data_IF_740683338609
#
_entry.id   IF_740683338609
#
_cell.length_a   1.000
_cell.length_b   1.000
_cell.length_c   1.000
_cell.angle_alpha   90.00
_cell.angle_beta   90.00
_cell.angle_gamma   90.00
#
_symmetry.space_group_name_H-M   'P 1'
#
loop_
_entity.id
_entity.type
_entity.pdbx_description
1 polymer ?
#
# COMPACT_ATOMS: atom_id res chain seq x y z
N UNK A 1 14.77 15.32 5.29
CA UNK A 1 15.06 17.07 5.33
C UNK A 1 14.64 18.12 6.55
N UNK A 2 15.24 18.70 6.75
CA UNK A 2 14.53 19.97 7.49
C UNK A 2 14.93 21.09 7.15
N UNK A 3 13.58 21.97 7.11
CA UNK A 3 13.68 23.29 6.29
C UNK A 3 13.23 24.08 7.95
N UNK A 4 13.96 25.33 7.68
CA UNK A 4 13.22 26.62 8.19
C UNK A 4 12.85 28.15 7.56
N UNK A 5 11.41 28.71 7.66
CA UNK A 5 11.09 29.79 7.58
C UNK A 5 11.48 30.84 7.90
N UNK A 6 12.29 31.78 7.41
CA UNK A 6 12.94 32.80 7.71
C UNK A 6 13.33 32.65 9.66
N UNK A 7 14.17 31.63 10.09
CA UNK A 7 15.11 31.49 11.36
C UNK A 7 13.54 30.93 11.92
N UNK A 8 12.56 30.32 11.53
CA UNK A 8 11.28 29.72 12.58
C UNK A 8 11.71 28.41 12.91
N UNK A 9 11.12 27.75 13.53
CA UNK A 9 11.29 26.46 14.03
C UNK A 9 11.74 25.47 13.05
N UNK A 10 12.15 24.17 12.99
CA UNK A 10 12.78 23.27 11.96
C UNK A 10 11.57 22.09 12.02
N UNK A 11 11.35 22.23 10.21
CA UNK A 11 10.43 21.04 10.30
C UNK A 11 10.79 20.15 9.39
N UNK A 12 10.46 19.12 9.98
CA UNK A 12 10.88 17.74 8.67
C UNK A 12 10.05 17.52 7.50
N UNK A 13 10.99 17.27 6.59
CA UNK A 13 10.38 16.97 5.08
C UNK A 13 10.47 15.98 4.65
N UNK A 14 9.90 14.54 3.72
CA UNK A 14 9.99 13.30 3.55
C UNK A 14 10.08 13.98 2.02
N UNK A 15 11.31 14.33 1.93
CA UNK A 15 11.89 14.69 0.42
C UNK A 15 12.68 13.95 -0.12
N UNK A 16 13.44 12.81 0.70
CA UNK A 16 14.54 11.78 0.59
C UNK A 16 15.71 11.95 -0.21
N UNK A 17 15.56 12.63 -1.32
CA UNK A 17 16.76 12.69 -2.27
C UNK A 17 16.71 14.45 -3.16
N UNK A 18 17.71 14.88 -3.09
CA UNK A 18 17.84 16.12 -4.60
C UNK A 18 19.03 15.68 -5.18
N UNK A 19 18.58 16.15 -6.94
CA UNK A 19 19.48 16.16 -7.85
C UNK A 19 20.53 17.10 -7.75
N UNK A 20 21.88 16.98 -7.47
CA UNK A 20 22.74 18.15 -7.86
C UNK A 20 23.38 18.81 -8.99
N UNK A 21 22.94 19.93 -9.47
CA UNK A 21 23.18 19.84 -10.96
C UNK A 21 24.66 20.27 -10.92
N UNK A 22 25.44 20.73 -10.16
CA UNK A 22 26.55 20.55 -10.29
C UNK A 22 27.70 19.56 -10.04
N UNK A 23 27.25 18.24 -10.05
CA UNK A 23 27.85 17.05 -10.08
C UNK A 23 28.54 16.77 -11.28
N UNK A 24 29.77 16.54 -11.87
CA UNK A 24 30.72 15.92 -12.64
C UNK A 24 30.13 14.32 -13.07
N UNK A 25 29.32 13.74 -12.84
CA UNK A 25 29.14 12.50 -12.75
C UNK A 25 28.92 11.58 -14.23
N UNK A 26 29.98 10.93 -14.75
CA UNK A 26 29.64 10.42 -15.90
C UNK A 26 28.18 9.94 -16.09
N UNK A 27 27.63 9.64 -14.83
CA UNK A 27 26.44 8.02 -15.01
C UNK A 27 25.00 9.04 -14.74
N UNK A 28 25.34 10.30 -15.38
CA UNK A 28 23.55 10.70 -14.90
C UNK A 28 22.67 10.08 -16.06
N UNK A 29 23.28 9.59 -16.91
CA UNK A 29 21.77 8.97 -18.00
C UNK A 29 21.63 7.96 -17.40
N UNK A 30 22.18 6.89 -17.01
CA UNK A 30 21.68 5.98 -16.16
C UNK A 30 20.41 6.60 -15.28
N UNK A 31 20.78 7.72 -14.25
CA UNK A 31 19.49 7.95 -13.68
C UNK A 31 18.23 8.89 -14.23
N UNK A 32 18.16 8.67 -15.49
CA UNK A 32 17.17 9.52 -16.29
C UNK A 32 16.69 8.35 -16.85
N UNK A 33 16.90 7.37 -17.28
CA UNK A 33 16.28 5.50 -17.79
C UNK A 33 16.03 5.13 -16.50
N UNK A 34 16.30 5.38 -15.04
CA UNK A 34 15.45 4.88 -14.37
C UNK A 34 14.21 5.62 -14.08
N UNK A 35 14.26 7.03 -13.83
CA UNK A 35 13.31 7.96 -13.99
C UNK A 35 12.42 7.51 -15.02
N UNK A 36 12.67 7.92 -16.43
CA UNK A 36 11.72 7.07 -17.26
C UNK A 36 11.09 5.81 -17.21
N UNK A 37 11.54 4.86 -16.71
CA UNK A 37 11.05 3.28 -16.42
C UNK A 37 10.66 3.54 -15.28
N UNK A 38 10.08 4.62 -14.09
CA UNK A 38 10.01 4.37 -13.11
C UNK A 38 8.21 4.96 -13.55
N UNK A 39 8.28 5.79 -14.48
CA UNK A 39 7.05 6.61 -14.81
C UNK A 39 6.28 5.75 -15.28
N UNK A 40 6.80 4.63 -16.14
CA UNK A 40 6.49 3.72 -17.33
C UNK A 40 5.80 2.91 -16.14
N UNK A 41 6.38 2.50 -15.42
CA UNK A 41 6.28 1.36 -14.37
C UNK A 41 4.69 2.02 -13.49
N UNK A 42 4.98 3.26 -13.12
CA UNK A 42 3.47 4.38 -11.97
C UNK A 42 2.44 4.25 -12.95
N UNK A 43 2.01 4.43 -14.32
CA UNK A 43 1.46 4.08 -15.37
C UNK A 43 0.47 2.91 -15.59
N UNK A 44 1.51 1.69 -15.33
CA UNK A 44 1.26 0.61 -15.82
C UNK A 44 0.45 -0.08 -14.16
N UNK A 45 1.08 0.84 -13.37
CA UNK A 45 0.89 0.58 -12.25
C UNK A 45 -0.75 0.63 -11.45
N UNK A 46 -0.96 2.49 -12.13
CA UNK A 46 -2.32 3.03 -12.08
C UNK A 46 -3.15 2.24 -13.11
N UNK A 47 -2.89 1.45 -13.85
CA UNK A 47 -4.32 1.04 -15.02
C UNK A 47 -4.32 -0.47 -14.20
N UNK A 48 -3.28 -1.21 -12.94
CA UNK A 48 -3.43 -2.47 -12.88
C UNK A 48 -3.95 -1.94 -11.47
N UNK A 49 -4.07 -1.30 -10.82
CA UNK A 49 -4.62 -0.84 -9.55
C UNK A 49 -5.91 -0.24 -9.71
N UNK A 50 -6.54 0.38 -10.43
CA UNK A 50 -7.69 0.40 -11.03
C UNK A 50 -8.94 -0.69 -11.47
N UNK A 51 -8.22 -1.44 -12.18
CA UNK A 51 -8.51 -2.85 -12.87
C UNK A 51 -8.96 -3.69 -11.74
N UNK A 52 -7.67 -3.95 -10.40
CA UNK A 52 -8.02 -4.80 -9.66
C UNK A 52 -8.99 -4.24 -8.34
N UNK A 53 -9.33 -2.86 -8.21
CA UNK A 53 -10.34 -2.49 -7.52
C UNK A 53 -11.98 -2.61 -8.31
N UNK A 54 -11.37 -2.14 -9.60
CA UNK A 54 -13.03 -2.96 -10.56
C UNK A 54 -13.21 -3.80 -10.35
N UNK A 55 -12.73 -5.19 -10.52
CA UNK A 55 -13.05 -6.61 -10.07
C UNK A 55 -13.31 -6.74 -8.61
N UNK A 56 -12.37 -6.13 -7.67
CA UNK A 56 -12.87 -6.61 -6.31
C UNK A 56 -14.23 -6.04 -6.33
N UNK A 57 -14.86 -4.73 -6.52
CA UNK A 57 -16.28 -3.84 -6.19
C UNK A 57 -17.49 -4.95 -7.33
N UNK A 58 -17.21 -5.21 -8.20
CA UNK A 58 -17.96 -5.76 -9.46
C UNK A 58 -18.00 -7.67 -9.10
N UNK A 59 -16.93 -8.27 -9.07
CA UNK A 59 -17.09 -9.63 -8.95
C UNK A 59 -17.71 -10.00 -7.57
N UNK A 60 -17.82 -9.52 -6.44
CA UNK A 60 -18.58 -9.80 -5.23
C UNK A 60 -17.35 -11.57 -4.72
N UNK A 61 -16.25 -11.10 -5.60
CA UNK A 61 -15.45 -12.58 -4.78
C UNK A 61 -15.08 -12.65 -3.23
N UNK A 62 -14.93 -11.48 -2.87
CA UNK A 62 -14.97 -10.72 -1.53
C UNK A 62 -16.02 -10.33 -0.86
N UNK A 63 -16.07 -10.56 0.45
CA UNK A 63 -16.98 -9.73 1.44
C UNK A 63 -16.75 -8.31 1.34
N UNK A 64 -17.61 -7.67 1.59
CA UNK A 64 -17.93 -6.23 1.45
C UNK A 64 -17.43 -5.60 2.08
N UNK A 65 -17.03 -6.22 3.67
CA UNK A 65 -16.17 -5.37 4.70
C UNK A 65 -14.59 -5.05 4.12
N UNK A 66 -13.69 -6.29 3.41
CA UNK A 66 -12.77 -6.42 2.99
C UNK A 66 -12.70 -6.24 1.89
N UNK A 67 -13.68 -5.66 0.84
CA UNK A 67 -13.37 -5.44 -0.67
C UNK A 67 -13.56 -3.67 -0.20
N UNK A 68 -14.69 -3.20 1.13
CA UNK A 68 -14.01 -1.75 1.25
C UNK A 68 -12.83 -1.18 1.84
N UNK A 69 -11.84 -1.93 3.27
CA UNK A 69 -11.01 -2.01 2.99
C UNK A 69 -9.88 -1.62 2.10
N UNK A 70 -9.70 -2.71 1.49
CA UNK A 70 -9.10 -2.46 0.06
C UNK A 70 -8.53 -2.27 -0.98
N UNK A 71 -10.06 -1.46 -1.37
CA UNK A 71 -10.23 -0.11 -2.11
C UNK A 71 -10.20 1.00 -1.57
N UNK A 72 -10.27 1.39 -0.51
CA UNK A 72 -9.98 2.47 -0.15
C UNK A 72 -8.57 3.05 -0.05
N UNK A 73 -7.46 1.45 0.48
CA UNK A 73 -5.76 1.86 0.61
C UNK A 73 -5.56 1.65 -0.72
N UNK A 74 -6.05 1.20 -1.35
CA UNK A 74 -5.40 1.19 -2.96
C UNK A 74 -5.43 2.54 -3.74
N UNK A 75 -6.76 3.09 -3.00
CA UNK A 75 -6.80 4.47 -3.64
C UNK A 75 -6.21 5.71 -3.11
N UNK A 76 -5.58 5.56 -2.15
CA UNK A 76 -4.56 5.84 -1.11
C UNK A 76 -3.29 6.37 -2.21
N UNK A 77 -2.97 5.42 -3.06
CA UNK A 77 -1.75 5.27 -3.93
C UNK A 77 -2.37 6.50 -4.85
N UNK A 78 -2.91 6.65 -5.45
CA UNK A 78 -3.15 8.02 -6.06
C UNK A 78 -2.66 9.27 -5.23
N UNK A 79 -2.86 9.25 -4.03
CA UNK A 79 -2.49 10.55 -3.47
C UNK A 79 -1.02 10.80 -3.22
N UNK A 80 -0.05 9.30 -3.04
CA UNK A 80 1.23 9.30 -3.10
C UNK A 80 1.64 10.23 -5.00
N UNK A 81 0.96 9.56 -5.69
CA UNK A 81 1.25 10.05 -7.11
C UNK A 81 1.07 11.57 -7.00
N UNK A 82 -0.02 12.45 -6.42
CA UNK A 82 -0.22 13.45 -6.26
C UNK A 82 0.91 13.88 -5.93
N UNK A 83 1.35 13.45 -4.21
CA UNK A 83 2.55 13.95 -3.97
C UNK A 83 3.95 14.28 -4.84
N UNK A 84 4.04 13.12 -5.53
CA UNK A 84 5.11 13.05 -6.40
C UNK A 84 5.29 14.07 -7.24
N UNK A 85 3.70 14.42 -7.85
CA UNK A 85 3.55 15.72 -9.23
C UNK A 85 4.14 16.95 -7.98
N UNK A 86 3.79 17.17 -6.78
CA UNK A 86 4.29 18.32 -6.04
C UNK A 86 5.64 18.47 -5.56
N UNK A 87 6.31 16.96 -5.71
CA UNK A 87 8.02 16.96 -4.82
C UNK A 87 8.95 16.66 -5.97
N UNK A 88 8.34 16.52 -7.41
CA UNK A 88 9.46 16.22 -8.71
C UNK A 88 10.01 17.45 -8.85
N UNK A 89 9.24 18.80 -9.28
CA UNK A 89 10.35 19.90 -9.34
C UNK A 89 11.66 20.52 -8.53
N UNK A 90 11.29 19.84 -7.07
CA UNK A 90 12.50 19.97 -6.21
C UNK A 90 13.88 18.36 -5.73
N UNK A 91 13.18 17.54 -6.00
CA UNK A 91 13.92 16.39 -6.39
C UNK A 91 14.59 16.60 -7.53
N UNK A 92 14.15 16.97 -9.24
CA UNK A 92 14.99 17.31 -10.16
C UNK A 92 15.79 18.22 -10.24
N UNK A 93 15.58 19.28 -8.97
CA UNK A 93 16.67 20.41 -8.96
C UNK A 93 16.35 21.82 -9.85
N UNK A 94 14.76 21.49 -10.61
CA UNK A 94 13.97 22.68 -11.09
C UNK A 94 13.76 23.83 -10.52
N UNK A 95 13.11 23.55 -8.94
CA UNK A 95 13.78 24.54 -8.30
C UNK A 95 14.62 24.40 -7.20
N UNK A 96 15.90 24.88 -7.04
CA UNK A 96 16.75 24.61 -6.28
C UNK A 96 16.65 25.36 -5.24
N UNK A 97 17.25 24.56 -4.34
CA UNK A 97 16.71 24.44 -2.51
C UNK A 97 18.18 24.54 -2.36
N UNK A 98 18.93 25.59 -1.58
CA UNK A 98 20.37 25.83 -1.28
C UNK A 98 21.07 24.88 -0.50
N UNK A 99 21.29 24.06 -0.96
CA UNK A 99 22.32 22.85 -0.21
C UNK A 99 23.42 23.07 -0.84
N UNK A 100 24.38 23.00 0.34
CA UNK A 100 25.57 23.32 0.07
C UNK A 100 26.18 22.02 -0.98
N UNK A 101 27.25 22.88 -1.80
CA UNK A 101 28.34 22.06 -2.63
C UNK A 101 28.49 20.65 -2.51
N UNK A 102 28.12 19.69 -3.08
CA UNK A 102 28.75 18.18 -2.69
C UNK A 102 28.82 17.98 -4.37
N UNK A 103 29.59 17.16 -4.23
CA UNK A 103 30.08 15.80 -5.19
C UNK A 103 28.94 15.24 -5.69
N UNK A 104 28.20 14.85 -4.90
CA UNK A 104 27.36 13.84 -5.67
C UNK A 104 26.48 14.33 -6.02
N UNK A 105 25.89 13.27 -7.38
CA UNK A 105 24.84 13.40 -8.25
C UNK A 105 23.34 13.90 -7.21
N UNK A 106 23.63 13.05 -6.17
CA UNK A 106 22.22 12.38 -5.45
C UNK A 106 23.02 13.04 -3.65
N UNK A 107 22.06 13.97 -3.17
CA UNK A 107 22.41 14.53 -1.83
C UNK A 107 21.47 14.01 -0.90
N UNK A 108 21.70 13.61 0.66
CA UNK A 108 20.86 12.82 1.57
C UNK A 108 20.15 14.12 2.07
N UNK A 109 19.02 14.24 2.04
CA UNK A 109 17.65 14.47 2.59
C UNK A 109 17.53 14.46 4.33
N UNK A 110 18.32 12.86 4.90
CA UNK A 110 17.70 12.76 6.26
C UNK A 110 19.14 13.22 7.12
N UNK A 111 20.00 14.14 6.81
CA UNK A 111 21.40 14.80 7.47
C UNK A 111 20.32 16.19 7.92
N UNK A 112 21.08 16.08 9.20
CA UNK A 112 20.05 17.44 10.31
C UNK A 112 20.46 18.75 9.54
N UNK A 113 20.78 19.08 8.63
CA UNK A 113 21.29 19.96 7.66
C UNK A 113 19.44 20.71 7.60
N UNK A 114 19.75 21.91 7.93
CA UNK A 114 18.11 22.60 7.88
C UNK A 114 18.30 23.81 6.95
N UNK A 115 17.76 23.91 6.15
CA UNK A 115 17.49 24.62 4.60
C UNK A 115 17.05 25.48 5.10
N UNK A 116 17.35 26.91 4.77
CA UNK A 116 16.33 28.48 4.94
C UNK A 116 15.63 28.35 3.71
N UNK A 117 14.35 28.76 3.55
CA UNK A 117 13.30 28.95 3.13
C UNK A 117 12.67 30.72 2.95
N UNK A 118 12.96 30.79 2.00
CA UNK A 118 12.17 32.75 1.78
C UNK A 118 11.20 32.75 2.35
N UNK A 119 10.16 31.74 1.81
CA UNK A 119 8.80 32.09 2.21
C UNK A 119 7.89 30.45 2.14
N UNK A 120 6.92 30.30 2.91
CA UNK A 120 6.42 29.09 3.31
C UNK A 120 4.84 29.35 2.18
N UNK A 121 4.59 30.71 1.54
CA UNK A 121 4.00 30.38 0.21
C UNK A 121 4.56 30.08 -1.01
N UNK A 122 5.56 30.20 -1.58
CA UNK A 122 6.82 30.34 -2.39
C UNK A 122 7.11 28.47 -2.12
N UNK A 123 7.04 27.34 -1.41
CA UNK A 123 7.20 26.30 -0.72
C UNK A 123 6.14 25.24 -0.05
N UNK A 124 4.91 26.47 -0.50
CA UNK A 124 3.47 25.14 -0.35
C UNK A 124 3.32 23.85 -0.51
N UNK A 125 4.01 24.08 -2.10
CA UNK A 125 3.68 22.59 -2.88
C UNK A 125 4.75 21.51 -2.03
N UNK A 126 6.12 21.97 -1.72
CA UNK A 126 6.88 21.49 -0.91
C UNK A 126 6.34 20.75 -0.34
N UNK A 127 5.68 21.44 0.77
CA UNK A 127 5.02 21.15 2.28
C UNK A 127 3.44 20.09 1.95
N UNK A 128 2.80 20.50 1.34
CA UNK A 128 2.05 19.96 0.76
C UNK A 128 2.25 18.25 0.35
N UNK A 129 3.31 18.39 -0.59
CA UNK A 129 3.80 17.31 -0.84
C UNK A 129 4.41 15.82 -0.75
N UNK A 130 5.58 16.83 0.29
CA UNK A 130 6.11 15.59 1.35
C UNK A 130 5.15 15.69 2.66
N UNK A 131 4.13 16.37 3.08
CA UNK A 131 3.04 15.78 3.75
C UNK A 131 2.06 14.79 3.95
N UNK A 132 1.58 15.02 2.28
CA UNK A 132 0.76 13.69 1.42
C UNK A 132 1.88 12.22 1.71
N UNK A 133 2.98 12.48 1.13
CA UNK A 133 3.70 11.38 1.18
C UNK A 133 4.34 10.63 2.32
N UNK A 134 4.25 11.47 3.33
CA UNK A 134 4.37 10.88 4.77
C UNK A 134 3.20 10.24 5.00
N UNK A 135 2.07 10.92 5.01
CA UNK A 135 0.93 10.35 5.41
C UNK A 135 0.30 9.03 4.58
N UNK A 136 0.34 8.70 3.26
CA UNK A 136 0.56 7.47 2.42
C UNK A 136 1.53 6.36 2.87
N UNK A 137 2.29 6.88 3.43
CA UNK A 137 3.60 5.68 3.82
C UNK A 137 3.24 5.35 5.13
N UNK A 138 2.93 6.62 5.85
CA UNK A 138 1.88 5.70 7.44
C UNK A 138 0.42 4.89 6.83
N UNK A 139 -0.20 5.29 5.73
CA UNK A 139 -1.61 4.67 6.06
C UNK A 139 -1.16 3.19 5.51
N UNK A 140 -0.26 2.97 4.56
CA UNK A 140 0.14 1.31 3.99
C UNK A 140 0.46 0.62 5.26
N UNK A 141 1.10 1.61 6.29
CA UNK A 141 1.50 0.53 7.24
C UNK A 141 0.40 -0.03 8.21
N UNK A 142 -0.70 0.55 8.31
CA UNK A 142 -1.55 0.67 8.55
C UNK A 142 -3.13 -0.47 8.33
N UNK A 143 -2.84 -0.31 6.73
CA UNK A 143 -3.67 -1.43 5.75
C UNK A 143 -3.29 -2.77 6.04
N UNK A 144 -2.33 -3.15 6.66
CA UNK A 144 -2.41 -4.84 7.18
C UNK A 144 -2.83 -4.70 8.40
N UNK A 145 -2.92 -4.22 9.38
CA UNK A 145 -3.27 -4.49 10.78
C UNK A 145 -4.87 -4.09 10.55
N UNK A 146 -5.40 -3.46 9.46
CA UNK A 146 -7.12 -2.75 9.22
C UNK A 146 -7.62 -4.65 8.71
N UNK A 147 -6.75 -4.97 7.78
CA UNK A 147 -7.22 -5.92 7.46
C UNK A 147 -7.05 -7.46 8.24
N UNK A 148 -6.35 -7.50 9.13
CA UNK A 148 -5.95 -8.48 10.30
C UNK A 148 -6.87 -8.29 11.05
N UNK A 149 -7.22 -7.21 12.02
CA UNK A 149 -8.60 -7.10 12.44
C UNK A 149 -9.95 -7.45 12.05
N UNK A 150 -9.86 -6.97 10.95
CA UNK A 150 -11.45 -7.07 9.97
C UNK A 150 -10.93 -9.07 9.86
N UNK A 151 -10.69 -9.41 9.91
CA UNK A 151 -10.42 -11.32 9.29
C UNK A 151 -10.52 -11.71 10.42
N UNK A 152 -10.10 -11.17 12.24
CA UNK A 152 -10.10 -11.40 13.39
C UNK A 152 -11.26 -11.76 13.74
N UNK A 153 -12.58 -10.50 13.08
CA UNK A 153 -13.87 -10.69 13.59
C UNK A 153 -14.58 -11.62 12.81
N UNK A 154 -14.36 -11.72 11.51
CA UNK A 154 -14.88 -12.53 10.66
C UNK A 154 -14.63 -14.15 10.84
N UNK A 155 -13.26 -14.54 11.51
CA UNK A 155 -12.70 -15.94 11.67
C UNK A 155 -13.72 -16.11 13.42
N UNK A 156 -13.97 -14.85 14.30
CA UNK A 156 -14.54 -15.24 15.46
C UNK A 156 -16.09 -15.47 15.72
N UNK A 157 -16.68 -14.27 14.71
CA UNK A 157 -18.01 -14.17 14.33
C UNK A 157 -18.63 -14.81 12.97
N UNK A 158 -17.76 -15.86 13.09
CA UNK A 158 -18.27 -16.94 11.40
C UNK A 158 -19.57 -17.73 10.90
N UNK A 159 -20.23 -17.92 12.20
CA UNK A 159 -21.13 -18.13 12.53
C UNK A 159 -22.16 -16.82 11.80
N UNK A 160 -22.34 -15.66 12.03
CA UNK A 160 -23.06 -14.61 11.82
C UNK A 160 -22.57 -13.39 10.84
N UNK A 161 -21.81 -13.96 10.64
CA UNK A 161 -20.50 -12.93 9.99
C UNK A 161 -21.40 -12.09 8.68
N UNK A 162 -21.97 -13.13 7.86
CA UNK A 162 -22.08 -12.82 6.75
C UNK A 162 -23.93 -12.31 6.82
N UNK A 163 -24.46 -12.87 7.78
CA UNK A 163 -25.79 -12.61 8.09
C UNK A 163 -26.09 -11.01 8.61
N UNK A 164 -25.41 -10.86 9.23
CA UNK A 164 -25.97 -9.12 9.64
C UNK A 164 -24.68 -8.73 9.82
N UNK A 165 -25.20 -7.80 8.46
CA UNK A 165 -24.10 -6.30 8.04
C UNK A 165 -23.17 -5.44 9.04
N UNK A 166 -22.05 -5.95 9.20
CA UNK A 166 -20.79 -5.44 10.30
C UNK A 166 -19.96 -4.61 9.35
N UNK A 167 -21.00 -3.97 8.46
CA UNK A 167 -19.46 -2.44 7.72
C UNK A 167 -19.44 -1.38 8.43
N UNK A 168 -19.48 -1.28 9.35
CA UNK A 168 -19.16 -0.56 10.42
C UNK A 168 -17.79 -1.09 10.95
N UNK A 169 -17.28 -2.31 11.03
CA UNK A 169 -15.98 -2.66 11.37
C UNK A 169 -15.08 -2.03 10.81
N UNK A 170 -15.44 -1.90 9.03
CA UNK A 170 -14.33 -1.70 8.45
C UNK A 170 -14.22 -0.13 8.44
N UNK A 171 -15.26 0.39 8.57
CA UNK A 171 -15.62 1.66 8.30
C UNK A 171 -14.96 2.31 9.55
N UNK A 172 -14.87 1.83 10.50
CA UNK A 172 -14.24 2.62 11.73
C UNK A 172 -13.12 2.08 12.10
N UNK A 173 -12.41 1.03 11.27
CA UNK A 173 -11.06 0.41 11.05
C UNK A 173 -10.32 1.91 10.12
N UNK A 174 -10.68 2.12 8.85
CA UNK A 174 -10.60 2.98 8.15
C UNK A 174 -10.33 4.50 8.49
N UNK A 175 -11.25 5.10 9.32
CA UNK A 175 -11.52 6.67 9.97
C UNK A 175 -10.40 6.46 11.14
N UNK A 176 -10.28 5.02 11.55
CA UNK A 176 -9.18 5.65 12.60
C UNK A 176 -7.56 5.55 12.04
N UNK A 177 -7.49 4.76 11.07
CA UNK A 177 -6.00 4.90 10.44
C UNK A 177 -5.97 6.48 9.47
N UNK A 178 -7.14 6.73 9.20
CA UNK A 178 -6.97 8.02 8.28
C UNK A 178 -6.45 9.11 9.76
N UNK A 179 -6.92 9.12 10.78
CA UNK A 179 -6.74 9.91 11.90
C UNK A 179 -5.31 9.97 12.21
N UNK A 180 -4.89 8.33 12.81
CA UNK A 180 -3.67 8.30 13.17
C UNK A 180 -2.48 8.42 12.17
N UNK A 181 -2.63 8.29 11.17
CA UNK A 181 -1.63 8.99 9.76
C UNK A 181 -1.68 10.22 9.72
N UNK A 182 -2.77 10.84 9.69
CA UNK A 182 -2.94 12.49 9.48
C UNK A 182 -2.16 12.89 10.86
N UNK A 183 -2.31 12.48 12.00
CA UNK A 183 -1.79 13.01 13.41
C UNK A 183 -0.47 13.06 13.84
N UNK A 184 0.19 11.76 13.14
CA UNK A 184 1.36 10.63 13.16
C UNK A 184 2.30 12.00 12.35
N UNK A 185 1.96 11.91 10.63
CA UNK A 185 2.61 13.15 10.37
C UNK A 185 2.64 14.49 10.43
N UNK A 186 1.75 15.05 11.20
CA UNK A 186 1.73 16.63 11.65
C UNK A 186 2.82 16.44 12.99
N UNK A 187 2.83 15.12 13.49
CA UNK A 187 4.05 15.09 14.58
C UNK A 187 4.92 15.29 14.24
N UNK A 188 5.67 14.67 13.54
CA UNK A 188 6.97 14.33 12.73
C UNK A 188 7.27 15.49 12.01
N UNK A 189 6.56 16.22 10.95
CA UNK A 189 6.51 17.38 10.50
C UNK A 189 7.04 18.68 11.59
N UNK A 190 6.84 18.62 12.50
CA UNK A 190 6.56 19.51 13.78
C UNK A 190 7.63 19.06 14.39
N UNK A 191 8.41 18.26 14.39
CA UNK A 191 9.33 17.64 15.30
C UNK A 191 8.94 17.03 16.66
N UNK A 192 7.90 16.81 16.80
CA UNK A 192 7.26 16.37 17.93
C UNK A 192 7.68 15.08 17.82
N UNK A 193 7.89 14.37 17.22
CA UNK A 193 8.24 13.31 17.12
C UNK A 193 9.18 12.29 16.49
N UNK A 194 10.14 12.16 16.31
CA UNK A 194 11.17 12.14 15.55
C UNK A 194 10.66 10.87 14.32
N UNK A 195 11.77 10.70 13.61
CA UNK A 195 11.10 9.88 12.01
C UNK A 195 11.69 8.63 12.61
N UNK A 196 13.19 8.00 13.15
CA UNK A 196 13.21 6.77 13.65
C UNK A 196 12.00 6.64 14.66
N UNK A 197 11.89 6.94 15.34
CA UNK A 197 11.04 6.61 16.21
C UNK A 197 9.25 6.34 15.79
N UNK A 198 9.27 6.89 14.69
CA UNK A 198 7.93 6.75 13.66
C UNK A 198 8.26 5.03 13.27
N UNK A 199 9.14 5.07 12.83
CA UNK A 199 9.82 3.89 11.80
C UNK A 199 9.91 2.61 12.54
N UNK A 200 10.47 2.74 13.80
CA UNK A 200 10.34 1.42 15.00
C UNK A 200 9.01 0.97 15.34
N UNK A 201 8.21 2.25 15.42
CA UNK A 201 6.65 1.93 16.13
C UNK A 201 5.90 1.17 15.07
N UNK A 202 5.83 1.96 14.07
CA UNK A 202 5.84 0.78 12.36
C UNK A 202 5.88 -0.27 12.36
N UNK A 203 7.76 -0.57 12.14
CA UNK A 203 8.18 -2.11 12.39
C UNK A 203 7.50 -2.59 13.66
N UNK A 204 7.08 -2.49 14.45
CA UNK A 204 6.56 -2.99 15.94
C UNK A 204 5.54 -3.37 15.57
N UNK A 205 4.37 -2.30 14.90
CA UNK A 205 3.52 -2.73 14.70
C UNK A 205 3.09 -3.98 13.45
N UNK A 206 3.89 -3.99 12.82
CA UNK A 206 3.80 -5.15 11.75
C UNK A 206 4.35 -6.40 12.31
N UNK A 207 5.15 -6.41 12.65
CA UNK A 207 5.28 -7.79 13.55
C UNK A 207 3.96 -7.95 14.52
N UNK A 208 3.37 -7.30 15.28
CA UNK A 208 2.44 -8.02 16.20
C UNK A 208 1.59 -7.82 14.84
N UNK A 209 0.80 -7.19 13.73
CA UNK A 209 0.29 -7.70 12.72
C UNK A 209 0.39 -9.09 11.72
N UNK A 210 1.51 -9.71 11.82
CA UNK A 210 1.92 -10.96 11.12
C UNK A 210 1.52 -12.06 12.46
N UNK A 211 1.97 -11.80 13.56
CA UNK A 211 1.67 -12.28 15.01
C UNK A 211 0.24 -12.62 14.96
N UNK A 212 -0.63 -11.94 14.87
CA UNK A 212 -2.38 -11.74 14.38
C UNK A 212 -2.75 -12.61 13.48
N UNK A 213 -2.45 -12.45 12.18
CA UNK A 213 -2.64 -12.55 11.24
C UNK A 213 -2.23 -14.84 11.30
N UNK A 214 -1.18 -14.92 11.96
CA UNK A 214 -0.82 -16.33 12.16
C UNK A 214 -1.71 -17.33 13.22
N UNK A 215 -2.11 -16.33 14.17
CA UNK A 215 -3.19 -17.26 15.04
C UNK A 215 -4.25 -17.29 14.81
N UNK A 216 -4.61 -16.12 13.86
CA UNK A 216 -6.16 -16.28 13.39
C UNK A 216 -5.99 -17.08 12.51
N UNK A 217 -4.58 -17.32 11.10
CA UNK A 217 -4.71 -18.92 10.51
C UNK A 217 -4.63 -19.77 11.43
N UNK A 218 -4.32 -19.92 12.84
CA UNK A 218 -4.28 -20.86 13.03
C UNK A 218 -5.76 -21.31 13.42
N UNK A 219 -6.30 -20.53 13.92
CA UNK A 219 -7.75 -20.16 14.59
C UNK A 219 -8.90 -20.68 13.35
N UNK A 220 -8.97 -19.83 12.16
CA UNK A 220 -9.69 -20.40 11.41
C UNK A 220 -9.28 -21.66 10.57
N UNK A 221 -7.82 -22.33 10.54
CA UNK A 221 -8.01 -23.80 10.57
C UNK A 221 -8.70 -24.97 11.79
N UNK A 222 -8.66 -24.76 12.82
CA UNK A 222 -9.60 -25.41 13.70
C UNK A 222 -10.49 -25.39 13.57
N UNK A 223 -11.57 -24.25 13.34
CA UNK A 223 -12.86 -23.68 12.43
C UNK A 223 -13.36 -24.77 11.53
N UNK A 224 -12.20 -24.86 10.57
CA UNK A 224 -12.36 -26.10 9.27
C UNK A 224 -12.41 -26.95 9.72
N UNK A 225 -11.36 -28.03 10.27
CA UNK A 225 -12.05 -28.96 11.20
C UNK A 225 -13.24 -29.03 12.03
N UNK A 226 -13.45 -28.00 12.70
CA UNK A 226 -14.94 -28.18 13.89
C UNK A 226 -16.11 -28.75 12.29
N UNK A 227 -15.71 -27.76 11.29
CA UNK A 227 -17.12 -27.60 10.35
C UNK A 227 -17.15 -29.29 9.77
N UNK A 228 -16.15 -29.82 9.71
CA UNK A 228 -16.17 -31.13 8.68
C UNK A 228 -16.22 -32.06 10.00
N UNK A 229 -16.34 -31.82 11.22
CA UNK A 229 -16.35 -32.97 11.97
C UNK A 229 -18.00 -32.78 12.96
N UNK A 230 -18.53 -31.65 12.70
CA UNK A 230 -19.63 -31.56 13.22
C UNK A 230 -20.88 -30.73 12.97
N UNK A 231 -21.92 -31.55 12.13
CA UNK A 231 -22.95 -31.41 11.25
C UNK A 231 -23.51 -29.79 11.80
N UNK A 232 -23.87 -29.81 13.03
CA UNK A 232 -24.81 -29.05 13.93
C UNK A 232 -23.60 -27.44 13.87
N UNK A 233 -22.13 -27.33 13.11
CA UNK A 233 -21.41 -26.47 12.93
C UNK A 233 -21.26 -26.28 11.38
N UNK A 234 -21.94 -27.21 10.81
CA UNK A 234 -21.83 -26.78 8.93
C UNK A 234 -22.99 -26.18 8.50
N UNK A 235 -22.17 -24.75 7.97
CA UNK A 235 -23.34 -24.62 7.45
C UNK A 235 -23.13 -23.98 6.24
N UNK A 236 -23.71 -23.86 5.19
CA UNK A 236 -22.77 -23.64 3.93
C UNK A 236 -22.01 -22.31 3.76
N UNK A 237 -22.92 -21.47 4.33
CA UNK A 237 -22.29 -19.89 4.50
C UNK A 237 -20.58 -20.25 5.95
N UNK A 238 -20.97 -20.40 6.37
CA UNK A 238 -19.54 -20.61 7.50
C UNK A 238 -18.37 -21.67 6.65
N UNK A 239 -19.46 -22.16 5.49
CA UNK A 239 -17.85 -23.01 4.74
C UNK A 239 -17.24 -22.46 3.82
N UNK A 240 -18.16 -21.25 3.05
CA UNK A 240 -18.00 -20.19 2.17
C UNK A 240 -17.25 -19.12 3.13
N UNK A 241 -17.47 -18.88 4.03
CA UNK A 241 -16.48 -17.83 4.67
C UNK A 241 -14.98 -18.11 5.60
N UNK A 242 -15.32 -19.25 5.62
CA UNK A 242 -13.99 -20.20 6.25
C UNK A 242 -12.96 -20.21 4.87
N UNK A 243 -13.59 -20.63 3.60
CA UNK A 243 -13.24 -20.87 2.70
C UNK A 243 -12.05 -19.75 1.74
N UNK A 244 -12.91 -18.45 2.04
CA UNK A 244 -12.58 -17.02 1.70
C UNK A 244 -11.67 -16.31 2.62
N UNK A 245 -11.83 -16.65 3.86
CA UNK A 245 -10.92 -16.32 5.27
C UNK A 245 -9.10 -17.00 4.80
N UNK A 246 -9.30 -17.99 4.46
CA UNK A 246 -7.76 -19.21 3.83
C UNK A 246 -7.13 -18.42 2.46
N UNK A 247 -7.95 -17.68 2.01
CA UNK A 247 -7.82 -17.71 0.81
C UNK A 247 -7.09 -15.72 1.10
N UNK A 248 -7.72 -15.10 1.83
CA UNK A 248 -7.36 -13.93 2.40
C UNK A 248 -6.19 -14.44 3.30
N UNK A 249 -5.91 -15.15 3.68
CA UNK A 249 -4.68 -15.00 5.08
C UNK A 249 -3.39 -15.35 3.69
N UNK A 250 -3.14 -16.35 2.74
CA UNK A 250 -2.72 -16.23 1.76
C UNK A 250 -1.57 -15.33 1.38
N UNK A 251 -2.96 -14.20 0.57
CA UNK A 251 -2.84 -13.08 0.50
C UNK A 251 -2.03 -11.69 1.09
N UNK A 252 -2.55 -12.21 2.27
CA UNK A 252 -2.06 -10.97 3.51
C UNK A 252 -0.42 -11.80 3.65
N UNK A 253 -0.50 -12.98 4.18
CA UNK A 253 0.86 -13.28 4.42
C UNK A 253 2.22 -12.91 3.08
N UNK A 254 1.59 -12.65 1.93
CA UNK A 254 2.66 -12.18 0.88
C UNK A 254 2.68 -10.79 1.06
N UNK A 255 1.82 -9.89 1.29
CA UNK A 255 1.48 -8.66 1.56
C UNK A 255 2.77 -7.96 3.02
N UNK A 256 1.84 -8.57 3.72
CA UNK A 256 3.08 -8.63 5.20
C UNK A 256 4.37 -8.52 5.03
N UNK A 257 5.18 -9.72 4.29
CA UNK A 257 6.15 -9.66 4.01
C UNK A 257 6.85 -8.37 3.32
N UNK A 258 6.31 -7.89 2.17
CA UNK A 258 6.36 -7.08 1.09
C UNK A 258 6.36 -5.88 2.42
N UNK A 259 5.58 -5.47 3.00
CA UNK A 259 5.59 -4.51 3.90
C UNK A 259 6.97 -4.37 4.98
N UNK A 260 7.00 -5.27 5.55
CA UNK A 260 7.50 -5.43 6.52
C UNK A 260 9.15 -5.56 6.01
N UNK A 261 9.44 -5.99 5.12
CA UNK A 261 11.09 -6.14 4.55
C UNK A 261 11.19 -4.53 4.56
N UNK A 262 10.29 -3.38 3.36
CA UNK A 262 10.48 -1.77 3.25
C UNK A 262 10.67 -1.11 4.22
N UNK A 263 9.64 -1.49 5.89
CA UNK A 263 9.56 -0.84 6.77
C UNK A 263 11.03 -0.92 7.38
N UNK A 264 11.33 -2.55 7.67
CA UNK A 264 13.02 -2.61 8.86
C UNK A 264 13.81 -2.19 7.81
N UNK A 265 13.45 -2.27 6.44
CA UNK A 265 14.69 -1.32 5.25
C UNK A 265 15.19 -0.26 5.69
N UNK A 266 14.05 0.55 5.91
CA UNK A 266 13.98 2.22 6.19
C UNK A 266 14.44 2.80 7.67
N UNK A 267 13.78 1.52 8.61
CA UNK A 267 14.16 1.39 9.96
C UNK A 267 15.58 1.31 10.82
N UNK A 268 16.24 0.30 9.96
CA UNK A 268 17.53 -0.30 9.52
C UNK A 268 18.51 1.01 9.15
N UNK A 269 18.05 1.37 7.81
CA UNK A 269 18.90 2.64 7.08
C UNK A 269 18.92 3.80 8.26
N UNK A 270 17.75 3.97 8.85
CA UNK A 270 17.75 5.27 9.30
C UNK A 270 18.74 5.50 10.70
N UNK A 271 18.64 4.45 11.37
CA UNK A 271 19.40 4.04 12.58
C UNK A 271 21.07 3.55 12.43
N UNK A 272 21.30 3.02 11.10
CA UNK A 272 22.73 3.08 11.31
C UNK A 272 23.05 4.34 10.48
N UNK A 273 22.39 5.31 9.95
CA UNK A 273 22.46 6.46 9.78
C UNK A 273 23.33 7.33 10.87
N UNK A 274 21.53 7.37 11.95
CA UNK A 274 22.13 7.98 13.02
C UNK A 274 22.99 7.82 14.07
N UNK A 275 23.79 6.22 13.93
CA UNK A 275 24.86 5.48 14.50
C UNK A 275 26.33 6.18 13.59
N UNK A 276 26.06 6.49 12.44
CA UNK A 276 27.24 7.15 12.15
C UNK A 276 28.07 5.88 11.01
N UNK A 277 27.20 4.62 11.22
CA UNK A 277 27.80 3.46 10.91
C UNK A 277 27.83 3.12 9.03
N UNK A 278 26.84 3.81 8.51
CA UNK A 278 26.63 4.00 7.03
C UNK A 278 26.92 5.35 6.45
N UNK A 279 27.74 5.63 5.35
CA UNK A 279 27.58 6.75 4.31
C UNK A 279 26.53 7.04 4.35
N UNK A 280 26.88 8.75 4.12
CA UNK A 280 25.53 9.60 3.68
C UNK A 280 24.83 9.22 2.25
N UNK A 281 25.79 8.88 1.31
CA UNK A 281 26.30 8.81 -0.01
C UNK A 281 25.31 6.92 0.18
N UNK A 282 25.49 5.84 1.23
CA UNK A 282 24.67 4.61 0.68
C UNK A 282 23.58 5.46 1.50
N UNK A 283 23.17 5.97 2.32
CA UNK A 283 21.57 6.24 3.12
C UNK A 283 20.62 6.84 1.66
N UNK A 284 21.17 7.53 0.94
CA UNK A 284 21.04 7.96 0.01
C UNK A 284 20.00 7.33 -1.02
N UNK A 285 21.39 6.02 -1.24
CA UNK A 285 20.91 5.43 -2.10
C UNK A 285 19.72 4.87 -1.88
N UNK A 286 19.52 3.73 -0.75
CA UNK A 286 18.93 3.05 -0.15
C UNK A 286 17.75 3.80 -0.19
N UNK A 287 17.45 5.04 0.13
CA UNK A 287 15.95 5.94 0.12
C UNK A 287 15.69 5.76 -1.38
N UNK A 288 16.63 6.28 -2.08
CA UNK A 288 16.42 6.68 -3.77
C UNK A 288 15.80 5.44 -4.73
N UNK A 289 16.59 4.25 -3.72
CA UNK A 289 15.41 2.70 -4.73
C UNK A 289 14.40 2.46 -3.94
N UNK A 290 14.15 3.03 -2.54
CA UNK A 290 13.04 2.21 -1.67
C UNK A 290 11.78 3.56 -2.23
N UNK A 291 11.89 4.89 -2.62
CA UNK A 291 11.06 5.27 -3.41
C UNK A 291 10.72 4.95 -4.32
N UNK A 292 11.83 4.40 -5.40
CA UNK A 292 11.16 3.89 -6.72
C UNK A 292 10.13 2.51 -6.50
N UNK A 293 10.60 1.57 -5.40
CA UNK A 293 9.45 0.16 -4.75
C UNK A 293 8.18 0.82 -4.21
N UNK A 294 8.48 2.48 -3.85
CA UNK A 294 7.45 2.24 -2.94
C UNK A 294 5.95 3.42 -4.33
N UNK A 295 6.36 3.83 -5.47
CA UNK A 295 6.14 4.41 -6.42
C UNK A 295 5.39 2.89 -7.20
N UNK A 296 6.44 2.10 -7.31
CA UNK A 296 5.52 0.84 -8.32
C UNK A 296 4.53 0.07 -7.38
N UNK A 297 4.60 0.24 -6.06
CA UNK A 297 4.46 -0.85 -4.73
C UNK A 297 2.63 -1.80 -5.64
N UNK A 298 1.52 -1.32 -6.02
CA UNK A 298 0.23 -1.96 -6.87
C UNK A 298 0.57 -2.71 -7.70
N UNK A 299 2.11 -2.78 -8.30
CA UNK A 299 2.25 -3.94 -9.58
C UNK A 299 2.68 -5.19 -8.41
N UNK A 300 3.01 -5.18 -6.99
CA UNK A 300 3.13 -6.19 -6.13
C UNK A 300 1.95 -7.04 -5.44
N UNK A 301 1.29 -5.97 -5.30
CA UNK A 301 -0.30 -6.07 -4.41
C UNK A 301 -0.76 -6.85 -5.70
N UNK A 302 -1.47 -6.28 -6.94
CA UNK A 302 -1.35 -6.84 -8.06
C UNK A 302 -1.06 -8.29 -8.45
N UNK A 303 0.22 -8.29 -8.77
CA UNK A 303 0.47 -9.80 -8.89
C UNK A 303 0.04 -10.50 -8.05
N UNK A 304 0.38 -10.12 -6.43
CA UNK A 304 -0.34 -11.36 -5.61
C UNK A 304 -1.74 -11.75 -5.97
N UNK A 305 -2.49 -10.61 -6.16
CA UNK A 305 -4.32 -10.82 -6.25
C UNK A 305 -4.33 -11.47 -7.80
N UNK A 306 -3.51 -11.42 -8.44
CA UNK A 306 -3.55 -12.31 -9.86
C UNK A 306 -3.45 -13.44 -9.17
N UNK A 307 -2.17 -13.73 -8.77
CA UNK A 307 -1.66 -15.67 -8.32
C UNK A 307 -2.81 -15.91 -7.69
N UNK A 308 -3.00 -15.14 -6.66
CA UNK A 308 -4.70 -16.01 -6.00
C UNK A 308 -5.98 -15.91 -7.02
N UNK A 309 -6.18 -14.74 -7.90
CA UNK A 309 -7.63 -15.03 -8.56
C UNK A 309 -6.84 -14.84 -10.26
N UNK A 310 -6.82 -16.10 -10.12
CA UNK A 310 -5.87 -15.95 -11.90
C UNK A 310 -7.42 -15.95 -13.15
N UNK A 311 -8.25 -15.78 -12.76
CA UNK A 311 -9.53 -15.40 -13.64
C UNK A 311 -9.52 -14.15 -13.94
N UNK A 312 -9.11 -13.03 -12.64
CA UNK A 312 -9.39 -11.83 -13.13
C UNK A 312 -7.48 -11.52 -14.10
N UNK A 313 -6.42 -11.92 -14.04
CA UNK A 313 -5.63 -12.02 -14.66
C UNK A 313 -6.48 -12.36 -16.39
N UNK A 314 -6.50 -13.23 -16.30
CA UNK A 314 -7.35 -13.88 -17.70
C UNK A 314 -7.73 -13.18 -18.28
N UNK A 315 -9.12 -12.83 -17.71
CA UNK A 315 -10.28 -11.51 -17.98
C UNK A 315 -9.07 -10.45 -18.78
N UNK A 316 -8.30 -9.85 -17.64
CA UNK A 316 -7.37 -8.34 -17.83
C UNK A 316 -6.54 -9.07 -19.71
N UNK A 317 -6.03 -9.66 -19.67
CA UNK A 317 -5.59 -10.66 -20.90
C UNK A 317 -6.48 -10.44 -21.93
N UNK A 318 -7.61 -10.85 -21.97
CA UNK A 318 -8.50 -10.27 -23.11
C UNK A 318 -9.19 -9.38 -24.05
N UNK A 319 -8.76 -7.83 -22.44
CA UNK A 319 -8.98 -6.58 -23.45
C UNK A 319 -7.58 -6.38 -23.92
N UNK A 320 -6.80 -6.81 -24.18
CA UNK A 320 -5.22 -6.18 -24.99
C UNK A 320 -5.87 -6.61 -26.26
N UNK A 321 -5.78 -5.62 -26.84
CA UNK A 321 -5.65 -6.31 -29.04
C UNK A 321 -4.83 -6.79 -29.41
N UNK A 322 -4.72 -7.80 -29.96
CA UNK A 322 -3.86 -8.77 -30.66
C UNK A 322 -3.54 -9.97 -30.59
N UNK A 323 -4.61 -10.51 -29.52
CA UNK A 323 -4.69 -11.99 -28.89
C UNK A 323 -5.66 -12.68 -30.01
N UNK A 324 -5.26 -13.75 -31.03
CA UNK A 324 -5.93 -14.45 -31.77
C UNK A 324 -7.19 -14.94 -31.18
N UNK A 325 -8.01 -14.45 -32.06
CA UNK A 325 -9.75 -14.81 -31.38
C UNK A 325 -9.47 -16.24 -31.52
N UNK A 326 -8.74 -17.31 -30.49
CA UNK A 326 -9.32 -18.83 -30.18
C UNK A 326 -10.88 -18.27 -29.42
N UNK A 327 -11.97 -18.00 -29.91
CA UNK A 327 -12.90 -18.02 -29.80
C UNK A 327 -13.22 -19.56 -29.16
N UNK A 328 -13.74 -19.60 -27.80
CA UNK A 328 -14.30 -20.56 -26.93
C UNK A 328 -15.44 -20.31 -26.94
N UNK A 329 -16.22 -20.12 -28.17
CA UNK A 329 -17.59 -19.86 -27.85
C UNK A 329 -18.35 -20.73 -26.70
N UNK A 330 -17.76 -21.06 -25.46
CA UNK A 330 -18.61 -21.70 -24.23
C UNK A 330 -18.79 -20.84 -23.13
N UNK A 331 -18.48 -19.54 -22.78
CA UNK A 331 -18.24 -18.93 -21.62
C UNK A 331 -18.87 -16.91 -21.80
N UNK A 332 -19.50 -16.72 -23.36
CA UNK A 332 -20.26 -15.72 -23.40
C UNK A 332 -21.42 -16.15 -22.80
N UNK A 333 -21.95 -17.21 -21.85
CA UNK A 333 -23.01 -16.69 -21.03
C UNK A 333 -23.14 -15.50 -20.08
N UNK A 334 -23.00 -14.34 -20.72
CA UNK A 334 -23.56 -12.75 -20.42
C UNK A 334 -23.87 -12.55 -18.69
N UNK A 335 -22.51 -11.93 -18.48
CA UNK A 335 -22.30 -10.79 -17.40
C UNK A 335 -22.74 -9.66 -17.53
N UNK A 336 -24.02 -9.30 -18.61
CA UNK A 336 -24.37 -8.36 -18.65
C UNK A 336 -25.70 -8.34 -17.49
N UNK A 337 -25.79 -7.53 -16.88
CA UNK A 337 -27.22 -6.74 -16.44
C UNK A 337 -27.48 -7.40 -15.11
N UNK A 338 -27.23 -9.18 -14.28
CA UNK A 338 -27.49 -9.25 -13.21
C UNK A 338 -26.70 -8.87 -12.25
N UNK A 339 -27.84 -7.90 -11.66
CA UNK A 339 -28.15 -7.09 -10.15
C UNK A 339 -27.48 -8.11 -9.25
N UNK A 340 -26.23 -7.34 -8.34
CA UNK A 340 -25.84 -8.01 -7.10
C UNK A 340 -26.56 -9.18 -6.55
N UNK A 341 -26.15 -10.64 -7.14
CA UNK A 341 -26.18 -11.57 -6.36
C UNK A 341 -24.64 -11.66 -5.95
N UNK A 342 -24.33 -12.06 -4.61
CA UNK A 342 -23.07 -12.82 -4.69
C UNK A 342 -22.61 -14.35 -5.01
N UNK A 343 -21.37 -14.29 -5.16
CA UNK A 343 -20.69 -16.16 -5.20
C UNK A 343 -21.64 -16.79 -4.91
N UNK A 344 -21.73 -17.06 -3.54
CA UNK A 344 -22.93 -17.75 -2.46
C UNK A 344 -24.75 -17.75 -3.45
N UNK A 345 -24.81 -16.73 -3.73
CA UNK A 345 -26.34 -16.48 -4.23
C UNK A 345 -26.31 -17.17 -5.55
N UNK A 346 -25.62 -16.97 -6.37
CA UNK A 346 -25.34 -17.56 -7.58
C UNK A 346 -25.26 -19.38 -7.55
N UNK A 347 -24.44 -19.74 -6.56
CA UNK A 347 -24.38 -20.78 -6.04
C UNK A 347 -25.91 -21.76 -5.83
N UNK A 348 -26.29 -20.79 -4.98
CA UNK A 348 -27.71 -21.00 -4.28
C UNK A 348 -29.09 -21.15 -5.95
N UNK A 349 -28.74 -20.36 -6.58
CA UNK A 349 -29.47 -20.45 -7.68
C UNK A 349 -29.66 -21.29 -8.73
N UNK A 350 -27.98 -21.74 -8.93
CA UNK A 350 -27.56 -23.27 -9.68
C UNK A 350 -28.27 -24.74 -9.07
N UNK A 351 -28.30 -24.29 -7.43
CA UNK A 351 -28.83 -25.06 -6.54
C UNK A 351 -30.05 -25.77 -6.72
N UNK A 352 -31.10 -24.21 -7.00
CA UNK A 352 -32.26 -24.16 -6.89
C UNK A 352 -32.59 -24.60 -7.91
N UNK A 353 -31.84 -24.27 -9.63
CA UNK A 353 -32.05 -24.74 -11.11
C UNK A 353 -31.95 -26.15 -10.88
N UNK A 354 -31.17 -26.84 -10.07
CA UNK A 354 -30.74 -28.27 -10.20
C UNK A 354 -31.46 -29.06 -9.45
N UNK A 355 -32.50 -28.94 -8.60
CA UNK A 355 -34.39 -29.50 -8.07
C UNK A 355 -35.47 -28.46 -8.72
#
# INVERSE_FOLDING_TARGET
>A
MYISVNGSEARFIALFYVKAYQSQCPFEWLYTIFQILEILLVVVAGVLNMYTVYMALHTQSFHINITLIYTVFMFHWFELIISRFFLFPYQEAIFPLQIQNSNSLIVNTFDDIIVPISSPQTNLSLMLGAGLRGRWMLLVCFAIPCIAVERSFATLLVRDYEQKSRVYISISLIIFSELFATIAVYAVVFQIVGVLFLALTATILQLCSFGIIQAIKQKTKYFEKKCERNVNFYTLSVKFQLTENVQSFKLLHVLVIEVAIMITTVSITILLGDLGWISPDHTVFVFYVMEKFIHINPLFICSAVFYMKPRWLKSLLQLVPGRLARRTHAVEFSETEKIRESEADAHFEQLRKLW
#
